data_IF_508680988621
#
_entry.id   IF_508680988621
#
_cell.length_a   1.000
_cell.length_b   1.000
_cell.length_c   1.000
_cell.angle_alpha   90.00
_cell.angle_beta   90.00
_cell.angle_gamma   90.00
#
_symmetry.space_group_name_H-M   'P 1'
#
loop_
_entity.id
_entity.type
_entity.pdbx_description
1 polymer ?
#
# COMPACT_ATOMS: atom_id res chain seq x y z
N UNK A 1 16.35 23.12 5.16
CA UNK A 1 14.90 22.54 5.41
C UNK A 1 15.34 21.36 7.01
N UNK A 2 14.57 21.85 8.10
CA UNK A 2 14.62 20.76 9.10
C UNK A 2 14.50 19.34 8.85
N UNK A 3 14.93 18.45 9.61
CA UNK A 3 14.46 16.77 9.15
C UNK A 3 13.15 16.74 9.82
N UNK A 4 12.16 17.81 10.04
CA UNK A 4 10.58 17.63 10.32
C UNK A 4 9.76 17.71 9.06
N UNK A 5 10.22 18.47 8.10
CA UNK A 5 9.89 19.11 7.19
C UNK A 5 9.28 18.39 6.00
N UNK A 6 8.87 16.65 6.00
CA UNK A 6 9.12 16.08 4.95
C UNK A 6 7.31 15.74 5.29
N UNK A 7 6.08 16.48 4.39
CA UNK A 7 5.33 16.35 4.39
C UNK A 7 4.43 14.75 4.17
N UNK A 8 3.81 14.09 5.27
CA UNK A 8 4.12 12.95 5.58
C UNK A 8 2.95 12.48 4.16
N UNK A 9 2.81 11.69 2.99
CA UNK A 9 2.45 11.52 2.75
C UNK A 9 1.55 10.23 2.02
N UNK A 10 0.13 10.07 2.15
CA UNK A 10 -0.19 8.78 2.10
C UNK A 10 -0.80 8.48 0.75
N UNK A 11 -1.01 7.11 0.51
CA UNK A 11 -1.46 6.42 -0.61
C UNK A 11 -2.64 5.75 -0.43
N UNK A 12 -3.51 6.98 -0.67
CA UNK A 12 -5.26 6.10 -0.72
C UNK A 12 -5.83 5.92 -2.04
N UNK A 13 -5.26 6.99 -3.37
CA UNK A 13 -6.18 6.89 -4.39
C UNK A 13 -4.50 6.97 -5.32
N UNK A 14 -5.19 6.62 -6.75
CA UNK A 14 -3.89 6.69 -7.68
C UNK A 14 -3.61 8.00 -7.99
N UNK A 15 -4.51 8.99 -7.52
CA UNK A 15 -4.00 10.46 -7.87
C UNK A 15 -3.83 11.33 -7.17
N UNK A 16 -2.81 10.80 -5.97
CA UNK A 16 -2.29 11.02 -4.76
C UNK A 16 -1.00 11.54 -4.93
N UNK A 17 -0.11 10.28 -6.03
CA UNK A 17 0.97 11.21 -6.34
C UNK A 17 1.14 11.43 -7.96
N UNK A 18 1.97 12.42 -8.13
CA UNK A 18 1.98 12.92 -9.63
C UNK A 18 3.19 12.01 -10.14
N UNK A 19 2.95 12.49 -11.69
CA UNK A 19 3.85 11.67 -12.82
C UNK A 19 5.32 11.34 -12.45
N UNK A 20 6.26 12.44 -12.10
CA UNK A 20 7.25 11.96 -11.94
C UNK A 20 7.33 11.39 -10.66
N UNK A 21 6.48 11.17 -9.41
CA UNK A 21 6.81 10.37 -8.61
C UNK A 21 6.02 8.83 -8.88
N UNK A 22 5.52 8.75 -9.92
CA UNK A 22 5.38 7.55 -10.56
C UNK A 22 6.53 6.84 -11.07
N UNK A 23 6.93 7.67 -12.11
CA UNK A 23 8.21 7.56 -13.09
C UNK A 23 9.54 7.06 -11.97
N UNK A 24 9.74 7.78 -10.87
CA UNK A 24 10.75 7.28 -9.91
C UNK A 24 10.08 5.71 -9.13
N UNK A 25 8.85 5.87 -8.75
CA UNK A 25 8.33 4.11 -8.33
C UNK A 25 8.73 2.91 -9.32
N UNK A 26 8.62 3.42 -10.74
CA UNK A 26 8.60 2.38 -11.38
C UNK A 26 10.07 2.28 -11.67
N UNK A 27 11.08 3.09 -11.66
CA UNK A 27 12.34 2.94 -11.66
C UNK A 27 12.98 2.31 -10.84
N UNK A 28 12.16 2.34 -9.57
CA UNK A 28 12.94 1.46 -8.11
C UNK A 28 12.35 0.13 -8.23
N UNK A 29 10.87 -0.16 -8.72
CA UNK A 29 10.33 -1.05 -8.60
C UNK A 29 11.40 -2.10 -9.69
N UNK A 30 12.06 -1.59 -10.80
CA UNK A 30 12.95 -2.44 -11.44
C UNK A 30 14.12 -2.95 -11.33
N UNK A 31 15.09 -1.64 -10.09
CA UNK A 31 15.98 -1.97 -9.39
C UNK A 31 15.92 -3.17 -8.41
N UNK A 32 14.70 -2.87 -7.97
CA UNK A 32 14.59 -3.54 -6.56
C UNK A 32 14.26 -5.22 -7.18
N UNK A 33 13.55 -5.45 -8.13
CA UNK A 33 13.05 -6.42 -8.77
C UNK A 33 13.97 -7.21 -9.88
N UNK A 34 15.23 -6.65 -10.05
CA UNK A 34 16.45 -6.81 -10.79
C UNK A 34 16.98 -7.68 -9.75
N UNK A 35 17.65 -7.04 -8.71
CA UNK A 35 18.19 -6.92 -7.47
C UNK A 35 17.58 -9.13 -6.45
N UNK A 36 16.45 -8.83 -6.69
CA UNK A 36 15.57 -9.75 -6.19
C UNK A 36 15.98 -10.72 -7.51
N UNK A 37 15.93 -11.23 -8.40
CA UNK A 37 15.93 -11.75 -9.46
C UNK A 37 17.42 -12.47 -9.40
N UNK A 38 18.00 -11.50 -9.19
CA UNK A 38 19.54 -12.17 -8.95
C UNK A 38 20.26 -12.63 -7.55
N UNK A 39 19.33 -12.69 -6.78
CA UNK A 39 19.56 -13.17 -5.13
C UNK A 39 20.24 -12.34 -4.67
N UNK A 40 20.51 -10.77 -5.22
CA UNK A 40 21.47 -9.98 -4.04
C UNK A 40 20.62 -9.03 -2.97
N UNK A 41 21.03 -9.42 -1.85
CA UNK A 41 20.81 -8.89 -0.58
C UNK A 41 20.38 -7.60 -0.87
N UNK A 42 19.21 -7.22 -0.72
CA UNK A 42 18.99 -5.59 -0.61
C UNK A 42 17.80 -5.38 0.28
N UNK A 43 18.08 -4.84 1.35
CA UNK A 43 17.65 -4.69 2.93
C UNK A 43 17.18 -3.27 3.02
N UNK A 44 16.49 -2.14 2.57
CA UNK A 44 15.99 -0.66 2.68
C UNK A 44 15.37 -0.59 4.21
N UNK A 45 14.82 -1.50 4.22
CA UNK A 45 13.53 -1.53 5.52
C UNK A 45 13.73 -2.74 6.71
N UNK A 46 14.96 -2.88 6.76
CA UNK A 46 15.47 -2.89 8.27
C UNK A 46 15.01 -2.18 9.51
N UNK A 47 14.47 -2.47 10.65
CA UNK A 47 14.41 -1.98 11.83
C UNK A 47 12.89 -1.64 11.56
N UNK A 48 12.09 -1.16 10.18
CA UNK A 48 10.60 -0.91 9.81
C UNK A 48 9.65 -1.78 10.44
N UNK A 49 8.52 -1.23 10.83
CA UNK A 49 7.28 -2.03 10.55
C UNK A 49 6.54 -1.85 9.87
N UNK A 50 5.27 -2.90 8.91
CA UNK A 50 4.33 -2.38 8.68
C UNK A 50 3.07 -2.94 9.04
N UNK A 51 2.32 -2.32 10.00
CA UNK A 51 0.83 -2.36 10.54
C UNK A 51 0.06 -3.01 8.90
N UNK A 52 -0.29 -4.26 8.83
CA UNK A 52 -1.70 -4.89 7.69
C UNK A 52 -2.91 -4.79 8.71
N UNK A 53 -4.07 -3.94 8.76
CA UNK A 53 -5.03 -4.24 8.99
C UNK A 53 -6.23 -4.65 7.66
N UNK A 54 -6.61 -5.87 8.38
CA UNK A 54 -7.91 -6.24 6.89
C UNK A 54 -9.20 -6.33 7.33
N UNK A 55 -10.41 -5.67 6.82
CA UNK A 55 -11.39 -6.13 7.30
C UNK A 55 -12.16 -6.98 6.23
N UNK A 56 -11.70 -7.24 5.33
CA UNK A 56 -11.74 -8.36 4.28
C UNK A 56 -10.92 -9.05 3.68
N UNK A 57 -10.80 -10.28 4.28
CA UNK A 57 -9.77 -11.48 3.30
C UNK A 57 -9.43 -11.01 1.94
N UNK A 58 -8.26 -11.51 2.46
CA UNK A 58 -7.13 -11.11 0.92
C UNK A 58 -5.75 -12.18 1.34
N UNK A 59 -6.03 -12.88 0.14
CA UNK A 59 -4.51 -14.07 0.01
C UNK A 59 -3.49 -13.97 -1.04
N UNK A 60 -4.10 -12.67 -1.90
CA UNK A 60 -2.68 -12.12 -2.40
C UNK A 60 -2.41 -10.84 -2.10
N UNK A 61 -3.17 -10.02 -1.30
CA UNK A 61 -2.91 -8.55 -0.60
C UNK A 61 -1.78 -8.61 0.39
N UNK A 62 -2.20 -9.93 1.12
CA UNK A 62 -1.38 -10.43 2.32
C UNK A 62 -0.25 -10.76 2.47
N UNK A 63 0.19 -11.72 1.35
CA UNK A 63 1.21 -12.45 0.66
C UNK A 63 2.04 -11.76 0.30
N UNK A 64 1.71 -10.34 -0.90
CA UNK A 64 2.98 -9.89 -1.49
C UNK A 64 3.44 -8.73 -0.31
N UNK A 65 2.64 -8.20 0.23
CA UNK A 65 3.05 -7.38 1.18
C UNK A 65 3.61 -8.09 2.38
N UNK A 66 3.81 -8.99 3.21
CA UNK A 66 4.62 -9.74 3.75
C UNK A 66 5.55 -10.16 3.13
N UNK A 67 5.45 -11.01 2.33
CA UNK A 67 6.92 -11.44 1.45
C UNK A 67 7.55 -9.93 0.97
N UNK A 68 7.26 -9.20 0.55
CA UNK A 68 8.20 -8.26 -0.10
C UNK A 68 8.57 -7.21 0.99
N UNK A 69 7.74 -7.17 2.82
CA UNK A 69 8.18 -6.64 3.69
C UNK A 69 10.10 -7.25 4.35
N UNK A 70 9.48 -8.52 4.24
CA UNK A 70 10.21 -9.71 4.76
C UNK A 70 11.67 -9.27 3.65
N UNK A 71 11.40 -9.81 2.92
CA UNK A 71 12.69 -9.60 1.37
C UNK A 71 13.36 -8.48 1.53
N UNK A 72 12.89 -7.27 1.73
CA UNK A 72 13.29 -5.78 2.27
C UNK A 72 13.82 -5.64 3.33
N UNK A 73 13.87 -6.53 4.32
CA UNK A 73 14.48 -6.54 6.01
C UNK A 73 13.73 -6.17 6.94
N UNK A 74 12.09 -5.45 6.65
CA UNK A 74 11.42 -5.10 7.53
C UNK A 74 10.58 -6.64 8.48
N UNK A 75 9.28 -5.92 8.93
CA UNK A 75 8.69 -7.04 9.98
C UNK A 75 6.91 -6.41 9.36
N UNK A 76 6.44 -7.34 9.68
CA UNK A 76 4.65 -6.72 9.63
C UNK A 76 3.92 -7.47 10.93
N UNK A 77 2.91 -6.59 11.48
CA UNK A 77 2.14 -6.93 12.51
C UNK A 77 1.01 -6.56 11.54
N UNK A 78 0.14 -8.06 11.35
CA UNK A 78 -1.30 -8.68 11.33
C UNK A 78 -2.38 -8.58 11.83
N UNK A 79 -3.04 -7.52 11.66
CA UNK A 79 -4.68 -6.99 12.08
C UNK A 79 -5.66 -7.70 11.57
N UNK A 80 -6.38 -8.50 12.10
CA UNK A 80 -7.79 -8.89 11.51
C UNK A 80 -9.07 -8.08 12.12
N UNK A 81 -10.31 -7.85 11.89
CA UNK A 81 -11.51 -7.53 13.07
C UNK A 81 -12.18 -8.28 13.75
N UNK A 82 -11.16 -9.92 13.74
CA UNK A 82 -11.53 -10.80 14.61
C UNK A 82 -10.67 -10.50 15.87
N UNK A 83 -9.28 -10.05 15.77
CA UNK A 83 -8.20 -10.03 16.90
C UNK A 83 -7.84 -8.55 17.34
N UNK A 84 -8.49 -7.79 16.76
CA UNK A 84 -8.61 -6.61 16.99
C UNK A 84 -10.31 -5.42 17.87
N UNK A 85 -9.71 -4.83 18.63
CA UNK A 85 -10.94 -4.22 18.74
C UNK A 85 -11.44 -2.72 17.92
N UNK A 86 -10.39 -2.86 16.44
CA UNK A 86 -10.95 -2.39 15.43
C UNK A 86 -11.82 -2.20 14.87
N UNK A 87 -13.09 -1.48 14.79
CA UNK A 87 -14.44 -1.33 14.76
C UNK A 87 -15.61 -1.87 15.80
N UNK A 88 -15.18 -2.34 17.05
CA UNK A 88 -16.03 -2.86 17.59
C UNK A 88 -16.46 -1.97 18.82
N UNK A 89 -16.11 -0.94 18.98
CA UNK A 89 -16.16 -0.09 19.98
C UNK A 89 -15.14 1.23 19.89
N UNK A 90 -13.90 1.38 19.36
CA UNK A 90 -13.05 1.99 19.33
C UNK A 90 -13.25 2.58 18.20
N UNK A 91 -13.38 4.33 17.90
CA UNK A 91 -13.10 5.29 17.20
C UNK A 91 -12.16 5.12 16.28
N UNK A 92 -12.31 5.15 15.35
CA UNK A 92 -11.16 4.84 13.70
C UNK A 92 -9.73 5.88 14.04
N UNK A 93 -10.37 7.16 14.04
CA UNK A 93 -9.28 7.77 14.85
C UNK A 93 -8.26 7.56 16.28
N UNK A 94 -8.93 7.02 16.94
CA UNK A 94 -8.11 6.34 18.27
C UNK A 94 -7.05 5.41 17.85
N UNK A 95 -7.67 4.37 17.14
CA UNK A 95 -7.19 3.59 16.86
C UNK A 95 -5.72 4.19 15.56
N UNK A 96 -5.80 4.92 14.90
CA UNK A 96 -4.99 5.54 14.12
C UNK A 96 -3.61 6.41 14.91
N UNK A 97 -4.34 6.81 16.19
CA UNK A 97 -3.04 7.42 17.17
C UNK A 97 -2.74 6.69 17.79
N UNK A 98 -3.22 5.88 18.23
CA UNK A 98 -2.33 4.17 18.67
C UNK A 98 -1.21 3.38 18.05
N UNK A 99 -2.19 2.94 16.55
CA UNK A 99 -1.12 2.21 15.96
C UNK A 99 -0.17 2.84 15.50
N UNK A 100 -0.24 4.00 14.92
CA UNK A 100 0.70 5.32 14.21
C UNK A 100 1.70 5.33 15.24
N UNK A 101 1.79 4.89 16.38
CA UNK A 101 3.08 5.22 17.37
C UNK A 101 4.03 4.06 17.52
N UNK A 102 3.46 2.84 17.10
CA UNK A 102 4.03 1.66 17.00
C UNK A 102 4.41 1.57 15.86
N UNK A 103 4.40 1.41 14.94
CA UNK A 103 4.73 1.49 13.41
C UNK A 103 5.21 2.17 12.68
N UNK A 104 5.61 1.77 11.59
CA UNK A 104 6.42 3.03 10.47
C UNK A 104 5.84 3.26 9.38
N UNK A 105 4.63 2.05 8.90
CA UNK A 105 3.23 2.51 7.81
C UNK A 105 2.74 2.04 8.37
N UNK A 106 1.29 1.94 7.56
CA UNK A 106 0.58 1.07 7.81
C UNK A 106 -0.39 0.84 6.29
N UNK A 107 -0.77 -0.36 6.57
CA UNK A 107 -1.75 -0.36 4.93
C UNK A 107 -3.12 -1.14 5.33
N UNK A 108 -4.34 -0.90 5.06
CA UNK A 108 -5.30 -0.89 5.64
C UNK A 108 -6.49 -0.95 4.00
N UNK A 109 -6.97 -2.69 4.47
CA UNK A 109 -8.33 -3.24 3.49
C UNK A 109 -9.11 -3.48 4.08
N UNK A 110 -10.09 -1.91 3.81
CA UNK A 110 -11.35 -2.17 3.84
C UNK A 110 -12.53 -1.96 3.21
N UNK A 111 -13.87 -1.37 3.55
CA UNK A 111 -14.94 -1.16 2.86
C UNK A 111 -15.35 0.47 1.82
N UNK A 112 -15.00 1.15 3.07
CA UNK A 112 -15.21 2.42 3.19
C UNK A 112 -14.07 3.35 3.08
N UNK A 113 -13.93 4.00 1.51
CA UNK A 113 -13.03 5.17 1.45
C UNK A 113 -12.66 5.81 3.07
N UNK A 114 -14.31 6.84 2.78
CA UNK A 114 -14.27 7.72 4.30
C UNK A 114 -13.39 7.17 5.26
N UNK A 115 -13.54 5.74 5.46
CA UNK A 115 -13.19 5.15 6.70
C UNK A 115 -11.66 5.25 6.93
N UNK A 116 -11.05 4.77 5.54
CA UNK A 116 -9.98 4.99 5.17
C UNK A 116 -9.15 6.23 5.41
N UNK A 117 -9.74 7.43 4.92
CA UNK A 117 -9.18 8.51 4.46
C UNK A 117 -9.02 9.45 6.35
N UNK A 118 -10.35 8.79 7.58
CA UNK A 118 -10.70 8.95 8.34
C UNK A 118 -9.16 9.03 9.69
N UNK A 119 -8.72 7.76 9.28
CA UNK A 119 -7.51 6.40 9.56
C UNK A 119 -6.67 7.74 9.24
N UNK A 120 -6.30 7.60 8.36
CA UNK A 120 -4.97 8.44 7.39
C UNK A 120 -4.89 10.07 8.08
N UNK A 121 -6.18 10.86 8.23
CA UNK A 121 -5.63 11.78 8.45
C UNK A 121 -5.65 12.03 9.77
N UNK A 122 -5.58 10.78 11.04
CA UNK A 122 -4.75 11.38 12.52
C UNK A 122 -4.12 10.03 12.55
N UNK A 123 -3.41 9.68 11.66
CA UNK A 123 -2.16 8.89 11.44
C UNK A 123 -0.94 9.75 11.62
N UNK A 124 0.41 9.10 12.28
CA UNK A 124 1.34 9.99 12.52
C UNK A 124 2.47 9.26 11.42
N UNK A 125 2.14 8.01 10.76
CA UNK A 125 2.85 7.08 9.13
C UNK A 125 2.29 7.42 8.17
N UNK A 126 2.98 6.98 7.03
CA UNK A 126 2.17 6.70 6.00
C UNK A 126 0.86 5.37 5.82
N UNK A 127 0.23 6.02 5.18
CA UNK A 127 -1.03 4.76 4.98
C UNK A 127 -1.28 4.39 3.81
N UNK A 128 -1.24 3.54 3.44
CA UNK A 128 -1.37 2.94 1.85
C UNK A 128 -3.03 2.08 2.29
N UNK A 129 -3.74 2.29 1.05
CA UNK A 129 -4.95 1.49 0.41
C UNK A 129 -4.60 0.17 -0.15
N UNK A 130 -4.72 -0.75 0.66
CA UNK A 130 -5.04 -1.97 0.27
C UNK A 130 -6.23 -2.55 -0.90
N UNK A 131 -7.20 -1.63 -0.12
CA UNK A 131 -8.63 -2.15 -1.33
C UNK A 131 -9.58 -1.63 -0.42
N UNK A 132 -10.33 -0.80 -0.93
CA UNK A 132 -11.47 -0.17 -1.00
C UNK A 132 -12.70 -0.90 -1.74
N UNK A 133 -13.84 -0.32 -1.91
CA UNK A 133 -15.34 -1.06 -2.90
C UNK A 133 -14.75 0.29 -3.90
N UNK A 134 -14.49 1.50 -3.56
CA UNK A 134 -14.19 2.68 -4.30
C UNK A 134 -12.90 2.97 -5.19
N UNK A 135 -11.70 2.67 -4.69
CA UNK A 135 -10.43 2.53 -5.22
C UNK A 135 -9.57 1.23 -4.98
N UNK A 136 -9.17 0.92 -5.83
CA UNK A 136 -7.38 -0.17 -5.61
C UNK A 136 -5.84 -0.07 -6.31
N UNK A 137 -5.77 1.48 -5.76
CA UNK A 137 -4.23 2.08 -5.84
C UNK A 137 -3.40 0.81 -6.19
N UNK A 138 -3.10 0.20 -5.40
CA UNK A 138 -2.07 -0.74 -5.69
C UNK A 138 -2.20 -1.62 -7.12
N UNK A 139 -3.23 -2.66 -7.21
CA UNK A 139 -3.60 -3.12 -8.32
C UNK A 139 -3.82 -1.85 -9.36
N UNK A 140 -3.63 -0.70 -9.76
CA UNK A 140 -3.64 -0.30 -10.44
C UNK A 140 -2.30 0.09 -10.87
N UNK A 141 -1.43 0.59 -9.89
CA UNK A 141 0.44 0.19 -10.24
C UNK A 141 0.83 -0.61 -10.53
N UNK A 142 0.34 -1.81 -10.25
CA UNK A 142 1.14 -3.33 -10.78
C UNK A 142 0.32 -3.40 -12.21
N UNK A 143 -0.38 -3.18 -12.62
CA UNK A 143 -0.83 -2.93 -13.91
C UNK A 143 -0.34 -2.43 -14.56
N UNK A 144 -0.42 -0.95 -14.46
CA UNK A 144 0.56 -0.42 -15.41
C UNK A 144 1.98 -0.73 -15.50
N UNK A 145 2.24 -1.34 -14.12
CA UNK A 145 4.22 -1.47 -14.14
C UNK A 145 4.25 -2.50 -15.68
N UNK A 146 3.72 -3.89 -15.19
CA UNK A 146 3.58 -5.26 -15.48
C UNK A 146 3.17 -4.48 -17.43
N UNK A 147 2.10 -3.47 -17.37
CA UNK A 147 1.98 -3.15 -19.06
C UNK A 147 3.58 -2.75 -19.57
N UNK A 148 3.69 -1.57 -18.84
CA UNK A 148 5.17 -1.01 -19.49
C UNK A 148 6.28 -2.07 -19.45
N UNK A 149 6.55 -3.34 -18.62
CA UNK A 149 7.34 -4.38 -18.61
C UNK A 149 7.20 -5.21 -20.15
N UNK A 150 5.98 -5.37 -20.33
CA UNK A 150 5.48 -5.90 -21.37
C UNK A 150 5.85 -5.47 -23.18
N UNK A 151 5.09 -4.14 -22.92
CA UNK A 151 4.81 -3.10 -23.97
C UNK A 151 5.77 -2.06 -24.55
N UNK A 152 6.65 -1.91 -23.29
CA UNK A 152 7.42 -0.67 -23.42
C UNK A 152 6.85 1.06 -22.69
N UNK A 153 5.83 1.01 -23.56
CA UNK A 153 5.57 2.54 -23.16
C UNK A 153 3.61 2.75 -23.40
N UNK A 154 3.21 3.50 -22.16
CA UNK A 154 1.83 3.67 -22.04
C UNK A 154 1.30 4.81 -22.81
N UNK A 155 2.23 4.62 -23.79
CA UNK A 155 2.12 6.38 -24.71
C UNK A 155 0.79 6.59 -25.75
N UNK A 156 0.15 4.96 -26.00
CA UNK A 156 -0.91 5.14 -26.88
C UNK A 156 -1.60 3.88 -25.89
N UNK A 157 -2.90 4.01 -25.44
CA UNK A 157 -4.52 3.45 -25.35
C UNK A 157 -4.53 3.34 -23.60
N UNK A 158 -5.49 4.11 -23.44
CA UNK A 158 -6.63 4.25 -22.36
C UNK A 158 -7.35 2.77 -22.94
N UNK A 159 -7.38 1.48 -22.38
CA UNK A 159 -7.98 0.32 -22.55
C UNK A 159 -8.62 0.75 -21.17
N UNK A 160 -10.23 1.59 -21.22
CA UNK A 160 -11.18 1.13 -20.15
C UNK A 160 -11.71 0.05 -20.16
N UNK A 161 -10.75 -0.66 -19.35
CA UNK A 161 -11.66 -1.77 -18.45
C UNK A 161 -12.70 -1.35 -17.57
N UNK A 162 -14.14 -1.17 -18.11
CA UNK A 162 -15.22 -0.50 -17.81
C UNK A 162 -16.06 -1.33 -17.21
N UNK A 163 -15.80 -3.06 -17.78
CA UNK A 163 -16.83 -4.12 -17.99
C UNK A 163 -16.11 -5.28 -17.62
N UNK A 164 -15.16 -5.63 -17.38
CA UNK A 164 -15.23 -6.86 -16.88
C UNK A 164 -15.60 -7.17 -15.74
N UNK A 165 -17.03 -8.08 -15.30
CA UNK A 165 -17.22 -8.81 -14.00
C UNK A 165 -16.06 -9.08 -13.44
N UNK A 166 -15.54 -8.65 -12.80
CA UNK A 166 -14.55 -9.37 -12.13
C UNK A 166 -14.90 -10.40 -11.75
N UNK A 167 -14.21 -11.37 -11.97
CA UNK A 167 -15.05 -13.15 -10.85
C UNK A 167 -14.95 -12.70 -9.62
N UNK A 168 -15.35 -12.06 -8.76
CA UNK A 168 -15.62 -12.55 -6.99
C UNK A 168 -16.29 -13.43 -6.99
N UNK A 169 -14.78 -14.10 -6.16
CA UNK A 169 -15.31 -14.97 -5.34
C UNK A 169 -15.89 -14.85 -3.94
#
# INVERSE_FOLDING_TARGET
MKPGDRLMKHYLQFKDFRAEEYAYLFERTRTIKTRFKNYEKYQPLVDRTLAMIFEKASTRTRVSFEAGMYQMGGSVVHLTTGDSQLGRAEPIEDSARVISRMVDIVMIRTYEQAKLERFAAHSRVPVINGLTNEYHPCQILADIFTFIEHRGSMKVKICLLYTSPSPRD
#
